data_IF_333476128438
#
_entry.id   IF_333476128438
#
_cell.length_a   1.000
_cell.length_b   1.000
_cell.length_c   1.000
_cell.angle_alpha   90.00
_cell.angle_beta   90.00
_cell.angle_gamma   90.00
#
_symmetry.space_group_name_H-M   'P 1'
#
loop_
_entity.id
_entity.type
_entity.pdbx_description
1 polymer ?
#
# COMPACT_ATOMS: atom_id res chain seq x y z
N UNK A 1 16.43 -35.55 -71.53
CA UNK A 1 17.25 -35.75 -70.35
C UNK A 1 16.54 -34.61 -69.45
N UNK A 2 15.63 -33.22 -70.22
CA UNK A 2 15.14 -32.73 -69.73
C UNK A 2 13.53 -32.84 -68.53
N UNK A 3 13.07 -33.71 -68.86
CA UNK A 3 12.46 -34.65 -68.04
C UNK A 3 12.36 -35.09 -66.35
N UNK A 4 13.80 -35.57 -66.69
CA UNK A 4 13.89 -36.16 -65.46
C UNK A 4 14.68 -34.95 -64.26
N UNK A 5 14.86 -34.80 -64.79
CA UNK A 5 15.45 -32.89 -63.76
C UNK A 5 14.04 -32.34 -63.39
N UNK A 6 12.97 -31.98 -64.25
CA UNK A 6 11.84 -31.61 -63.63
C UNK A 6 10.99 -31.95 -62.71
N UNK A 7 10.87 -33.78 -62.44
CA UNK A 7 10.66 -33.97 -61.91
C UNK A 7 11.25 -34.72 -60.08
N UNK A 8 13.12 -34.61 -60.48
CA UNK A 8 13.55 -34.36 -59.20
C UNK A 8 13.33 -32.99 -58.60
N UNK A 9 12.93 -31.89 -59.20
CA UNK A 9 12.72 -30.58 -58.34
C UNK A 9 11.82 -30.69 -57.79
N UNK A 10 10.50 -31.60 -58.42
CA UNK A 10 9.41 -31.53 -57.58
C UNK A 10 9.16 -32.31 -56.57
N UNK A 11 9.83 -33.05 -56.49
CA UNK A 11 10.58 -34.42 -55.57
C UNK A 11 11.18 -33.77 -54.15
N UNK A 12 11.92 -32.71 -54.17
CA UNK A 12 12.82 -32.04 -53.29
C UNK A 12 11.97 -30.71 -52.92
N UNK A 13 10.87 -30.78 -53.70
CA UNK A 13 9.91 -29.28 -52.81
C UNK A 13 9.18 -29.97 -52.53
N UNK A 14 8.64 -31.10 -52.83
CA UNK A 14 7.53 -31.64 -51.67
C UNK A 14 8.46 -32.68 -50.47
N UNK A 15 9.51 -32.65 -50.96
CA UNK A 15 10.14 -33.21 -49.47
C UNK A 15 10.18 -32.29 -48.39
N UNK A 16 10.70 -30.42 -48.65
CA UNK A 16 11.16 -29.68 -48.14
C UNK A 16 10.12 -29.16 -47.24
N UNK A 17 8.49 -28.97 -48.04
CA UNK A 17 6.83 -29.20 -47.11
C UNK A 17 7.52 -29.74 -45.94
N UNK A 18 7.89 -30.97 -45.70
CA UNK A 18 7.53 -32.03 -44.77
C UNK A 18 8.60 -31.56 -43.71
N UNK A 19 9.03 -30.70 -43.71
CA UNK A 19 10.07 -30.19 -42.90
C UNK A 19 10.10 -28.99 -42.54
N UNK A 20 9.40 -28.36 -42.83
CA UNK A 20 8.90 -27.23 -42.12
C UNK A 20 8.53 -27.54 -40.45
N UNK A 21 9.18 -27.41 -39.33
CA UNK A 21 9.00 -27.46 -38.12
C UNK A 21 7.48 -26.95 -38.15
N UNK A 22 6.47 -27.69 -37.63
CA UNK A 22 5.39 -27.45 -37.24
C UNK A 22 5.81 -26.59 -35.69
N UNK A 23 6.55 -25.44 -35.75
CA UNK A 23 6.45 -24.49 -34.68
C UNK A 23 5.68 -24.71 -34.56
N UNK A 24 4.74 -25.74 -33.45
CA UNK A 24 3.67 -25.24 -33.05
C UNK A 24 3.20 -24.19 -32.35
N UNK A 25 2.30 -23.70 -32.51
CA UNK A 25 1.52 -22.90 -32.12
C UNK A 25 0.57 -23.95 -30.66
N UNK A 26 1.64 -24.28 -29.96
CA UNK A 26 1.38 -24.46 -28.51
C UNK A 26 0.69 -23.07 -27.96
N UNK A 27 -0.61 -22.92 -28.46
CA UNK A 27 -1.54 -22.55 -27.44
C UNK A 27 -1.06 -22.62 -26.27
N UNK A 28 -0.10 -22.04 -25.30
CA UNK A 28 0.08 -21.93 -23.72
C UNK A 28 -1.04 -21.77 -23.89
N UNK A 29 -1.93 -22.78 -23.07
CA UNK A 29 -2.90 -22.35 -22.22
C UNK A 29 -2.71 -21.65 -21.02
N UNK A 30 -2.85 -20.23 -21.27
CA UNK A 30 -2.23 -19.34 -20.06
C UNK A 30 -2.95 -19.80 -19.54
N UNK A 31 -2.06 -20.00 -18.14
CA UNK A 31 -3.06 -20.93 -16.58
C UNK A 31 -3.72 -19.32 -15.95
N UNK A 32 -4.81 -20.01 -15.88
CA UNK A 32 -5.62 -19.01 -15.39
C UNK A 32 -5.62 -18.67 -13.59
N UNK A 33 -5.68 -17.34 -13.21
CA UNK A 33 -5.40 -17.16 -11.55
C UNK A 33 -6.84 -17.56 -11.06
N UNK A 34 -6.02 -18.37 -10.17
CA UNK A 34 -6.96 -18.85 -9.33
C UNK A 34 -7.00 -17.51 -7.83
N UNK A 35 -5.60 -17.45 -7.83
CA UNK A 35 -5.83 -16.43 -6.72
C UNK A 35 -5.44 -15.07 -7.38
N UNK A 36 -5.53 -13.73 -6.26
CA UNK A 36 -4.82 -12.66 -6.83
C UNK A 36 -4.89 -11.92 -5.28
N UNK A 37 -3.21 -11.52 -5.36
CA UNK A 37 -2.70 -10.27 -4.62
C UNK A 37 -2.46 -9.11 -5.22
N UNK A 38 -2.52 -8.20 -4.55
CA UNK A 38 -2.39 -6.97 -4.75
C UNK A 38 -2.27 -6.12 -3.46
N UNK A 39 -0.52 -5.46 -3.70
CA UNK A 39 -0.35 -4.73 -2.65
C UNK A 39 0.11 -3.82 -3.31
N UNK A 40 -0.47 -2.10 -1.96
CA UNK A 40 -0.84 -1.13 -2.46
C UNK A 40 0.17 -0.57 -1.40
N UNK A 41 1.39 0.39 -2.04
CA UNK A 41 1.74 1.25 -0.90
C UNK A 41 1.58 2.44 -0.98
N UNK A 42 0.47 2.88 0.09
CA UNK A 42 -0.49 3.98 -0.04
C UNK A 42 0.78 5.23 0.00
N UNK A 43 0.39 6.53 -1.26
CA UNK A 43 1.46 7.49 -1.40
C UNK A 43 2.50 7.35 -1.65
N UNK A 44 3.31 5.69 -2.09
CA UNK A 44 4.48 5.40 -2.61
C UNK A 44 4.61 6.01 -3.81
N UNK A 45 5.10 6.80 -4.41
CA UNK A 45 5.62 7.13 -5.35
C UNK A 45 7.08 7.09 -5.88
N UNK A 46 7.73 7.02 -6.82
CA UNK A 46 9.06 6.97 -7.54
C UNK A 46 10.30 7.09 -6.30
N UNK A 47 9.99 8.54 -5.93
CA UNK A 47 10.88 9.10 -4.67
C UNK A 47 10.95 7.89 -3.71
N UNK A 48 9.97 7.77 -2.84
CA UNK A 48 9.88 7.40 -1.32
C UNK A 48 9.96 5.45 -1.69
N UNK A 49 10.05 4.88 -3.33
CA UNK A 49 10.45 3.90 -3.31
C UNK A 49 12.01 3.67 -3.45
N UNK A 50 12.36 4.91 -4.56
CA UNK A 50 14.13 5.28 -4.61
C UNK A 50 14.72 5.61 -3.11
N UNK A 51 14.03 6.30 -2.39
CA UNK A 51 14.78 6.17 -1.00
C UNK A 51 15.20 5.24 -0.01
N UNK A 52 14.12 4.18 0.09
CA UNK A 52 13.78 3.16 0.64
C UNK A 52 15.19 1.81 -0.47
N UNK A 53 14.96 2.13 -1.56
CA UNK A 53 16.23 1.19 -2.38
C UNK A 53 17.04 1.59 -2.29
N UNK A 54 17.48 2.83 -2.07
CA UNK A 54 19.36 3.64 -1.54
C UNK A 54 19.70 3.54 -0.45
N UNK A 55 18.39 3.47 1.01
CA UNK A 55 18.93 2.91 1.80
C UNK A 55 19.23 1.29 2.23
N UNK A 56 18.26 0.73 1.40
CA UNK A 56 18.63 -0.72 1.96
C UNK A 56 19.62 -1.44 0.85
N UNK A 57 20.22 -0.91 -0.06
CA UNK A 57 21.02 -1.68 -0.56
C UNK A 57 22.67 -0.90 -0.52
N UNK A 58 22.34 0.69 0.51
CA UNK A 58 23.77 1.11 0.85
C UNK A 58 23.97 1.45 2.13
N UNK A 59 22.98 0.95 2.98
CA UNK A 59 22.71 0.80 4.39
C UNK A 59 22.82 -0.97 5.17
N UNK A 60 21.84 -1.35 4.39
CA UNK A 60 21.35 -2.73 5.04
C UNK A 60 22.22 -3.59 4.14
N UNK A 61 22.77 -3.47 3.09
CA UNK A 61 23.67 -4.19 1.75
C UNK A 61 22.24 -5.40 1.68
N UNK A 62 21.14 -5.00 0.96
CA UNK A 62 20.11 -5.75 0.46
C UNK A 62 19.76 -5.35 -0.84
N UNK A 63 18.96 -6.01 -1.49
CA UNK A 63 18.37 -5.99 -2.58
C UNK A 63 17.00 -5.56 -2.27
N UNK A 64 15.90 -4.71 -2.39
CA UNK A 64 14.34 -4.75 -2.13
C UNK A 64 13.64 -6.23 -3.21
N UNK A 65 12.89 -6.51 -2.50
CA UNK A 65 12.11 -7.89 -3.21
C UNK A 65 10.98 -7.11 -4.35
N UNK A 66 10.44 -5.90 -4.26
CA UNK A 66 9.92 -4.57 -5.37
C UNK A 66 11.13 -5.12 -6.57
N UNK A 67 12.01 -4.74 -6.05
CA UNK A 67 13.67 -4.67 -7.38
C UNK A 67 13.29 -6.30 -8.35
N UNK A 68 13.23 -7.23 -7.46
CA UNK A 68 13.49 -8.52 -7.81
C UNK A 68 11.99 -8.47 -8.96
N UNK A 69 10.91 -7.77 -8.45
CA UNK A 69 9.94 -8.88 -9.01
C UNK A 69 9.93 -7.29 -10.38
N UNK A 70 10.37 -6.32 -10.49
CA UNK A 70 10.16 -5.49 -11.20
C UNK A 70 11.39 -6.22 -12.65
N UNK A 71 12.07 -6.43 -12.23
CA UNK A 71 13.55 -7.09 -13.07
C UNK A 71 12.60 -8.68 -13.88
N UNK A 72 12.00 -9.51 -13.14
CA UNK A 72 11.53 -10.77 -13.38
C UNK A 72 10.27 -10.49 -13.84
N UNK A 73 9.35 -10.33 -13.35
CA UNK A 73 7.85 -9.69 -13.45
C UNK A 73 7.58 -9.11 -15.06
N UNK A 74 6.37 -8.13 -14.71
CA UNK A 74 5.85 -7.09 -16.43
C UNK A 74 5.89 -5.53 -15.62
N UNK A 75 6.14 -4.58 -15.81
CA UNK A 75 6.11 -2.77 -15.36
C UNK A 75 5.73 -2.18 -16.03
N UNK A 76 4.74 -1.50 -15.67
CA UNK A 76 4.20 -0.11 -16.09
C UNK A 76 4.25 0.77 -15.50
N UNK A 77 4.05 1.86 -16.36
CA UNK A 77 3.81 3.45 -15.49
C UNK A 77 1.97 3.22 -15.70
N UNK A 78 2.05 4.43 -14.35
CA UNK A 78 1.00 4.31 -14.09
C UNK A 78 0.12 5.92 -13.64
N UNK A 79 -1.05 6.11 -14.12
CA UNK A 79 -1.40 7.60 -14.17
C UNK A 79 -2.47 7.07 -13.43
N UNK A 80 -3.14 8.28 -12.64
CA UNK A 80 -4.10 7.94 -11.49
C UNK A 80 -5.48 9.37 -11.38
N UNK A 81 -5.51 10.24 -12.67
CA UNK A 81 -6.23 11.26 -12.09
C UNK A 81 -8.11 10.37 -11.67
N UNK A 82 -8.69 11.60 -11.37
CA UNK A 82 -10.46 11.17 -11.03
C UNK A 82 -11.25 11.55 -11.99
N UNK A 83 -12.44 11.54 -11.65
CA UNK A 83 -13.73 12.27 -12.44
C UNK A 83 -13.37 13.49 -12.27
N UNK A 84 -13.45 14.01 -11.52
CA UNK A 84 -13.37 15.70 -11.06
C UNK A 84 -11.63 16.41 -10.64
N UNK A 85 -11.28 15.66 -10.74
CA UNK A 85 -9.56 16.11 -10.05
C UNK A 85 -8.69 15.65 -10.51
N UNK A 86 -7.70 16.39 -11.09
CA UNK A 86 -6.43 16.11 -11.57
C UNK A 86 -5.23 15.10 -11.44
N UNK A 87 -5.25 15.48 -9.26
CA UNK A 87 -4.89 14.52 -8.23
C UNK A 87 -5.44 14.18 -7.60
N UNK A 88 -5.74 12.90 -7.43
CA UNK A 88 -6.27 11.84 -6.98
C UNK A 88 -5.96 11.95 -5.31
N UNK A 89 -6.52 11.06 -4.16
CA UNK A 89 -6.66 10.95 -3.18
C UNK A 89 -7.09 9.48 -2.93
N UNK A 90 -6.61 8.61 -1.89
CA UNK A 90 -6.38 7.20 -1.97
C UNK A 90 -8.36 6.88 -1.94
N UNK A 91 -9.46 7.25 -1.74
CA UNK A 91 -10.72 6.52 -1.80
C UNK A 91 -11.33 6.23 -3.53
N UNK A 92 -10.94 7.64 -3.80
CA UNK A 92 -10.70 7.84 -5.88
C UNK A 92 -10.32 6.76 -6.06
N UNK A 93 -8.61 6.84 -5.73
CA UNK A 93 -7.63 5.93 -6.29
C UNK A 93 -7.98 4.46 -5.95
N UNK A 94 -7.80 3.96 -5.10
CA UNK A 94 -8.46 2.44 -4.25
C UNK A 94 -10.05 2.16 -5.26
N UNK A 95 -10.77 3.02 -5.00
CA UNK A 95 -12.51 2.49 -5.68
C UNK A 95 -12.09 2.13 -7.58
N UNK A 96 -11.31 3.31 -7.83
CA UNK A 96 -10.59 3.14 -9.43
C UNK A 96 -9.76 1.44 -9.98
N UNK A 97 -9.15 1.44 -8.77
CA UNK A 97 -8.98 -0.14 -8.57
C UNK A 97 -9.56 -1.02 -8.40
N UNK A 98 -10.91 -0.74 -7.39
CA UNK A 98 -11.77 -1.97 -7.32
C UNK A 98 -12.89 -1.86 -8.45
N UNK A 99 -13.14 -1.00 -8.86
CA UNK A 99 -14.28 -1.23 -9.96
C UNK A 99 -14.08 -0.91 -11.68
N UNK A 100 -12.48 -0.22 -11.59
CA UNK A 100 -12.34 -0.16 -13.05
C UNK A 100 -13.24 0.97 -13.90
N UNK A 101 -13.64 1.89 -12.65
CA UNK A 101 -14.56 3.23 -13.40
C UNK A 101 -13.41 4.48 -12.92
N UNK A 102 -13.75 5.68 -13.59
CA UNK A 102 -13.25 7.05 -12.96
C UNK A 102 -14.50 7.11 -12.02
N UNK A 103 -13.85 7.26 -10.34
CA UNK A 103 -14.51 7.91 -8.89
C UNK A 103 -14.43 9.62 -8.90
N UNK A 104 -15.33 10.00 -7.97
CA UNK A 104 -15.52 11.04 -7.55
C UNK A 104 -14.29 11.37 -6.51
N UNK A 105 -13.95 12.15 -6.07
CA UNK A 105 -12.84 12.26 -4.64
C UNK A 105 -13.15 12.34 -3.49
N UNK A 106 -13.20 11.64 -2.57
CA UNK A 106 -13.50 11.21 -1.20
C UNK A 106 -14.96 10.31 -1.33
N UNK A 107 -15.44 9.42 -2.32
CA UNK A 107 -16.43 8.61 -2.17
C UNK A 107 -15.87 7.32 -2.70
N UNK A 108 -16.34 6.37 -1.63
CA UNK A 108 -16.20 5.25 -1.41
C UNK A 108 -17.03 3.76 -2.33
N UNK A 109 -16.18 3.54 -3.97
CA UNK A 109 -16.75 2.73 -5.11
C UNK A 109 -18.14 3.25 -5.43
N UNK A 110 -18.59 4.19 -4.77
CA UNK A 110 -19.97 5.55 -5.78
C UNK A 110 -19.41 5.39 -8.04
N UNK A 111 -19.79 6.11 -8.07
CA UNK A 111 -19.89 6.15 -9.73
C UNK A 111 -19.79 8.11 -9.22
N UNK A 112 -19.48 8.71 -10.59
CA UNK A 112 -18.92 9.92 -10.88
C UNK A 112 -20.29 10.84 -10.16
N UNK A 113 -21.74 9.93 -9.81
CA UNK A 113 -22.67 11.20 -9.23
C UNK A 113 -22.29 10.88 -7.60
N UNK A 114 -21.78 10.62 -7.26
CA UNK A 114 -21.62 10.51 -6.13
C UNK A 114 -22.34 9.48 -5.23
N UNK A 115 -23.59 9.25 -5.75
CA UNK A 115 -24.74 8.42 -5.36
C UNK A 115 -24.74 6.68 -5.51
N UNK A 116 -24.12 6.47 -6.85
CA UNK A 116 -24.67 4.99 -7.09
C UNK A 116 -23.52 4.12 -6.52
N UNK A 117 -23.79 2.62 -6.24
CA UNK A 117 -22.72 1.96 -5.78
C UNK A 117 -22.02 1.32 -7.21
N UNK A 118 -20.65 1.28 -7.19
CA UNK A 118 -20.64 0.88 -8.32
C UNK A 118 -19.56 -0.56 -7.78
N UNK A 119 -19.94 -1.97 -8.54
CA UNK A 119 -20.07 -3.28 -8.48
C UNK A 119 -18.05 -3.37 -8.13
N UNK A 120 -17.81 -3.57 -6.65
CA UNK A 120 -16.66 -3.99 -6.67
C UNK A 120 -16.02 -5.21 -7.47
N UNK A 121 -14.65 -5.37 -7.46
CA UNK A 121 -14.07 -6.74 -8.11
C UNK A 121 -13.85 -7.73 -6.21
N UNK A 122 -14.48 -7.11 -5.17
CA UNK A 122 -14.25 -8.21 -4.25
C UNK A 122 -15.62 -8.88 -4.33
N UNK A 123 -16.88 -7.95 -4.76
CA UNK A 123 -18.05 -8.52 -4.78
C UNK A 123 -18.51 -9.29 -5.85
N UNK A 124 -17.77 -9.12 -7.39
CA UNK A 124 -17.37 -9.91 -8.14
C UNK A 124 -16.74 -11.46 -7.57
N UNK A 125 -15.78 -11.67 -6.94
CA UNK A 125 -15.51 -12.50 -7.10
C UNK A 125 -15.78 -14.10 -5.42
N UNK A 126 -16.79 -12.50 -5.13
CA UNK A 126 -17.58 -13.01 -3.60
C UNK A 126 -18.50 -14.23 -4.08
N UNK A 127 -19.24 -13.62 -5.52
CA UNK A 127 -20.10 -14.41 -6.13
C UNK A 127 -19.60 -15.59 -6.84
N UNK A 128 -18.72 -15.65 -7.13
CA UNK A 128 -17.70 -17.03 -7.30
C UNK A 128 -17.04 -17.97 -6.43
N UNK A 129 -17.81 -17.36 -5.01
CA UNK A 129 -17.34 -17.86 -3.93
C UNK A 129 -16.04 -18.24 -3.41
N UNK A 130 -15.08 -17.39 -3.86
CA UNK A 130 -13.91 -17.02 -3.64
C UNK A 130 -13.86 -16.52 -2.24
N UNK A 131 -12.53 -16.98 -1.18
CA UNK A 131 -12.56 -16.03 0.04
C UNK A 131 -11.82 -14.95 -0.30
N UNK A 132 -11.90 -13.94 0.39
CA UNK A 132 -11.48 -12.08 0.55
C UNK A 132 -11.04 -12.02 1.59
N UNK A 133 -9.48 -11.29 1.37
CA UNK A 133 -9.39 -10.33 2.21
C UNK A 133 -8.47 -8.64 2.57
N UNK A 134 -9.16 -8.41 3.41
CA UNK A 134 -8.69 -6.65 3.27
C UNK A 134 -7.07 -6.79 4.44
N UNK A 135 -5.73 -5.87 4.45
CA UNK A 135 -4.92 -6.11 5.60
C UNK A 135 -4.51 -4.83 4.94
N UNK A 136 -4.15 -3.85 6.12
CA UNK A 136 -3.05 -2.21 6.12
C UNK A 136 -3.11 -2.40 7.55
N UNK A 137 -1.59 -1.54 7.20
CA UNK A 137 -0.72 -0.77 8.43
C UNK A 137 -1.60 0.25 9.07
N UNK A 138 -2.34 0.87 7.76
CA UNK A 138 -3.52 1.99 8.71
C UNK A 138 -4.54 1.77 9.41
N UNK A 139 -5.69 2.26 9.23
CA UNK A 139 -6.83 1.56 9.92
C UNK A 139 -7.82 0.84 8.58
N UNK A 140 -8.69 -0.39 9.21
CA UNK A 140 -9.27 -1.43 8.15
C UNK A 140 -10.65 -0.60 7.48
N UNK A 141 -11.08 0.74 8.15
CA UNK A 141 -12.00 0.91 7.68
C UNK A 141 -11.66 2.56 7.43
N UNK A 142 -10.37 2.40 6.41
CA UNK A 142 -9.39 3.82 5.79
C UNK A 142 -10.11 3.87 4.43
N UNK A 143 -9.65 4.62 3.51
CA UNK A 143 -10.40 4.82 2.32
C UNK A 143 -9.97 3.28 1.55
N UNK A 144 -8.46 3.21 1.43
CA UNK A 144 -8.25 2.18 0.70
C UNK A 144 -8.65 0.93 0.63
N UNK A 145 -8.66 -0.10 1.76
CA UNK A 145 -9.38 -0.93 2.25
C UNK A 145 -10.45 -1.06 1.97
N UNK A 146 -11.22 -0.05 2.36
CA UNK A 146 -12.69 0.26 2.26
C UNK A 146 -13.36 0.61 1.16
N UNK A 147 -12.59 0.82 0.16
CA UNK A 147 -13.15 0.91 -1.28
C UNK A 147 -13.03 -0.25 -2.21
N UNK A 148 -12.63 -1.39 -1.71
CA UNK A 148 -13.03 -2.91 -1.93
C UNK A 148 -13.98 -3.19 -1.34
N UNK A 149 -14.93 -2.95 -0.23
CA UNK A 149 -15.84 -3.81 0.33
C UNK A 149 -16.66 -2.97 0.94
N UNK A 150 -16.97 -1.27 0.59
CA UNK A 150 -18.20 -0.82 1.34
C UNK A 150 -18.45 0.37 0.23
N UNK A 151 -19.24 0.77 -0.07
CA UNK A 151 -19.67 1.84 -0.57
C UNK A 151 -20.95 2.81 0.66
N UNK A 152 -19.70 4.17 0.45
CA UNK A 152 -20.08 5.18 1.11
C UNK A 152 -20.14 6.42 0.36
N UNK A 153 -20.43 7.88 0.49
CA UNK A 153 -20.71 9.06 -0.59
C UNK A 153 -19.57 9.49 0.35
N UNK A 154 -19.01 9.05 1.13
CA UNK A 154 -17.92 10.09 1.87
C UNK A 154 -17.10 9.56 2.87
N UNK A 155 -15.76 8.76 2.57
CA UNK A 155 -14.42 8.13 3.10
C UNK A 155 -14.80 8.74 4.61
N UNK A 156 -15.13 9.42 5.46
CA UNK A 156 -15.01 9.43 7.04
C UNK A 156 -16.59 9.23 7.59
N UNK A 157 -17.12 8.43 6.66
CA UNK A 157 -18.51 7.74 7.54
C UNK A 157 -17.90 6.37 7.69
N UNK A 158 -16.57 6.00 8.69
CA UNK A 158 -15.92 4.66 8.79
C UNK A 158 -16.80 3.92 9.61
N UNK A 159 -17.74 4.60 10.55
CA UNK A 159 -18.70 4.00 11.38
C UNK A 159 -19.80 2.22 10.45
N UNK A 160 -20.54 3.60 9.49
CA UNK A 160 -20.54 2.93 8.37
C UNK A 160 -19.46 1.78 7.83
N UNK A 161 -18.65 1.89 7.47
CA UNK A 161 -17.65 1.54 6.49
C UNK A 161 -17.06 -0.30 7.34
N UNK A 162 -16.98 0.02 9.00
CA UNK A 162 -16.63 -0.98 9.56
C UNK A 162 -18.47 -1.91 9.36
N UNK A 163 -19.40 -1.38 9.57
CA UNK A 163 -20.21 -2.02 9.08
C UNK A 163 -20.62 -3.38 8.22
N UNK A 164 -20.26 -2.07 6.76
CA UNK A 164 -20.71 -3.00 5.70
C UNK A 164 -19.23 -3.82 5.22
N UNK A 165 -18.37 -3.92 5.73
CA UNK A 165 -17.73 -4.90 5.81
C UNK A 165 -17.86 -6.27 6.19
N UNK A 166 -18.24 -5.82 7.62
CA UNK A 166 -18.56 -7.41 8.13
C UNK A 166 -20.04 -8.11 8.05
N UNK A 167 -20.60 -6.87 7.32
CA UNK A 167 -22.16 -7.41 6.35
C UNK A 167 -21.31 -8.33 5.09
N UNK A 168 -20.71 -7.96 4.75
CA UNK A 168 -20.17 -8.50 3.42
C UNK A 168 -19.62 -9.92 3.66
N UNK A 169 -18.99 -9.94 4.91
CA UNK A 169 -18.00 -11.19 5.62
C UNK A 169 -17.42 -11.22 4.84
N UNK A 170 -16.18 -10.18 4.81
CA UNK A 170 -14.67 -10.67 4.41
C UNK A 170 -14.07 -11.49 5.51
N UNK A 171 -13.29 -12.36 4.62
CA UNK A 171 -13.31 -13.55 5.46
C UNK A 171 -11.78 -13.23 5.84
N UNK A 172 -10.87 -11.90 5.77
CA UNK A 172 -9.65 -11.75 6.23
C UNK A 172 -9.89 -10.34 6.54
N UNK A 173 -9.73 -9.55 8.01
CA UNK A 173 -9.79 -8.33 8.15
C UNK A 173 -8.88 -7.75 9.33
N UNK A 174 -7.89 -6.80 8.61
CA UNK A 174 -6.84 -7.03 9.45
C UNK A 174 -6.26 -5.74 9.35
N UNK A 175 -5.86 -4.27 10.70
CA UNK A 175 -5.18 -3.52 10.30
C UNK A 175 -5.51 -2.59 12.07
N UNK A 176 -5.87 -1.15 11.94
CA UNK A 176 -5.94 -0.47 13.25
C UNK A 176 -7.37 0.04 13.00
N UNK A 177 -7.85 1.42 13.28
CA UNK A 177 -9.02 2.21 13.87
C UNK A 177 -10.00 1.11 14.43
N UNK A 178 -9.58 0.60 15.38
CA UNK A 178 -10.54 -0.53 16.19
C UNK A 178 -12.06 0.36 17.03
N UNK A 179 -11.73 1.64 17.33
CA UNK A 179 -12.38 2.90 17.71
C UNK A 179 -14.24 2.74 17.16
N UNK A 180 -14.08 2.45 15.89
CA UNK A 180 -14.96 2.37 14.37
C UNK A 180 -16.10 1.08 14.89
N UNK A 181 -15.16 0.03 15.36
CA UNK A 181 -15.82 -1.06 15.96
C UNK A 181 -16.22 -1.11 17.19
N UNK A 182 -15.93 -0.02 18.46
CA UNK A 182 -16.94 -0.12 19.68
C UNK A 182 -17.28 0.97 19.87
N UNK A 183 -18.67 0.89 20.51
CA UNK A 183 -19.87 2.09 21.20
C UNK A 183 -18.56 3.02 22.33
N UNK A 184 -19.25 4.19 22.22
CA UNK A 184 -18.73 5.43 23.07
C UNK A 184 -18.22 5.07 24.62
N UNK A 185 -19.25 4.09 24.98
CA UNK A 185 -19.21 3.64 26.20
C UNK A 185 -18.03 2.55 26.64
N UNK A 186 -17.60 2.09 25.34
CA UNK A 186 -16.24 1.29 25.55
C UNK A 186 -14.82 1.61 24.76
N UNK A 187 -15.02 3.18 24.83
CA UNK A 187 -13.70 3.80 24.46
C UNK A 187 -13.87 4.29 22.78
N UNK A 188 -15.05 3.97 22.40
CA UNK A 188 -14.84 3.87 20.64
C UNK A 188 -15.67 5.24 20.19
N UNK A 189 -16.09 4.83 19.24
CA UNK A 189 -16.62 6.05 18.45
C UNK A 189 -17.76 5.91 17.60
N UNK A 190 -18.42 4.63 18.08
CA UNK A 190 -19.94 4.07 17.65
C UNK A 190 -21.12 4.73 18.25
N UNK A 191 -21.42 5.54 17.55
CA UNK A 191 -22.77 6.54 18.52
C UNK A 191 -24.11 5.91 18.72
N UNK A 192 -24.25 4.45 17.69
CA UNK A 192 -25.32 3.54 17.74
C UNK A 192 -25.64 2.55 18.95
N UNK A 193 -24.22 2.71 19.86
CA UNK A 193 -24.26 1.72 21.16
C UNK A 193 -23.76 0.10 20.77
N UNK A 194 -23.28 0.08 19.15
CA UNK A 194 -23.09 -1.33 18.92
C UNK A 194 -21.59 -1.62 19.14
N UNK A 195 -21.61 -3.24 19.55
CA UNK A 195 -20.19 -3.66 19.65
C UNK A 195 -19.79 -4.52 18.35
N UNK A 196 -19.22 -3.80 17.77
CA UNK A 196 -19.51 -4.76 16.42
C UNK A 196 -17.92 -5.94 16.13
N UNK A 197 -17.20 -6.10 17.64
CA UNK A 197 -16.39 -6.98 18.12
C UNK A 197 -17.04 -8.07 18.55
N UNK A 198 -18.13 -7.63 19.51
CA UNK A 198 -18.86 -9.07 19.75
C UNK A 198 -20.01 -9.89 18.65
N UNK A 199 -20.34 -8.90 17.92
CA UNK A 199 -21.24 -9.01 16.49
C UNK A 199 -20.15 -9.93 15.76
N UNK A 200 -19.17 -9.96 15.56
CA UNK A 200 -18.02 -10.60 14.25
C UNK A 200 -17.73 -11.72 15.07
N UNK A 201 -17.52 -12.08 16.43
CA UNK A 201 -17.65 -13.24 17.34
C UNK A 201 -19.10 -14.08 16.95
N UNK A 202 -19.82 -13.65 17.40
CA UNK A 202 -21.06 -14.06 17.42
C UNK A 202 -21.21 -14.52 15.23
N UNK A 203 -20.59 -13.90 14.54
CA UNK A 203 -20.66 -14.27 13.38
C UNK A 203 -19.29 -15.47 13.06
N UNK A 204 -18.85 -15.76 13.88
CA UNK A 204 -18.13 -16.53 13.54
C UNK A 204 -16.36 -16.06 13.36
N UNK A 205 -16.27 -14.69 13.89
CA UNK A 205 -14.67 -14.68 13.56
C UNK A 205 -14.01 -14.31 14.99
N UNK A 206 -12.67 -15.07 14.74
CA UNK A 206 -11.71 -14.98 15.58
C UNK A 206 -10.99 -13.66 15.72
N UNK A 207 -11.48 -12.69 17.33
CA UNK A 207 -10.77 -11.31 16.83
C UNK A 207 -9.54 -11.76 17.90
N UNK A 208 -8.61 -10.91 17.31
CA UNK A 208 -7.30 -10.34 17.48
C UNK A 208 -6.78 -9.02 17.76
N UNK A 209 -6.01 -8.71 18.81
CA UNK A 209 -5.70 -7.28 19.10
C UNK A 209 -4.24 -7.13 19.41
N UNK A 210 -3.53 -8.17 19.23
CA UNK A 210 -1.83 -7.97 19.16
C UNK A 210 -1.22 -9.09 18.72
N UNK A 211 0.21 -9.11 17.88
CA UNK A 211 0.84 -9.98 17.00
C UNK A 211 0.88 -11.18 17.65
N UNK A 212 0.62 -11.28 19.23
CA UNK A 212 0.57 -13.06 19.52
C UNK A 212 -0.87 -13.85 19.38
N UNK A 213 -1.78 -12.71 19.27
CA UNK A 213 -3.40 -13.40 19.10
C UNK A 213 -3.46 -14.06 18.09
N UNK A 214 -2.69 -13.12 17.08
CA UNK A 214 -2.86 -13.28 15.79
C UNK A 214 -2.02 -14.36 14.89
N UNK A 215 -0.87 -14.42 15.95
CA UNK A 215 -0.25 -15.83 15.55
C UNK A 215 -0.99 -17.62 15.66
N UNK A 216 -1.46 -17.04 16.80
CA UNK A 216 -2.06 -17.76 17.59
C UNK A 216 -4.15 -18.31 17.16
N UNK A 217 -3.74 -17.13 16.16
CA UNK A 217 -5.20 -17.69 15.61
C UNK A 217 -6.04 -18.71 14.89
N UNK A 218 -6.53 -19.36 14.95
CA UNK A 218 -6.88 -20.81 14.14
C UNK A 218 -6.95 -20.42 12.59
N UNK A 219 -7.32 -21.22 12.03
CA UNK A 219 -7.65 -21.06 10.36
C UNK A 219 -8.96 -20.79 10.51
N UNK A 220 -9.39 -19.57 9.47
CA UNK A 220 -11.21 -19.41 9.53
C UNK A 220 -11.08 -18.05 9.92
N UNK A 221 -12.70 -17.36 9.88
CA UNK A 221 -12.64 -15.96 9.58
C UNK A 221 -11.93 -15.32 10.91
N UNK A 222 -11.13 -13.90 10.33
CA UNK A 222 -10.42 -13.53 11.66
C UNK A 222 -10.69 -11.52 11.57
N UNK A 223 -10.91 -11.42 12.71
CA UNK A 223 -11.01 -9.74 12.73
C UNK A 223 -9.78 -9.23 13.53
N UNK A 224 -8.58 -8.53 12.62
CA UNK A 224 -7.39 -8.16 13.71
C UNK A 224 -7.31 -6.80 14.18
N UNK A 225 -7.19 -6.10 15.15
CA UNK A 225 -8.11 -4.96 15.37
C UNK A 225 -6.65 -4.41 16.63
N UNK A 226 -5.36 -4.01 15.58
CA UNK A 226 -4.22 -3.69 16.64
C UNK A 226 -3.98 -2.51 17.17
N UNK A 227 -4.73 -1.57 16.91
CA UNK A 227 -4.96 0.16 17.73
C UNK A 227 -6.16 0.64 17.36
N UNK A 228 -6.03 1.46 18.62
CA UNK A 228 -7.62 2.20 18.54
C UNK A 228 -7.70 3.13 17.32
N UNK A 229 -6.38 3.83 16.68
CA UNK A 229 -6.12 4.56 15.36
C UNK A 229 -5.53 3.88 14.38
N UNK A 230 -4.72 4.25 13.80
CA UNK A 230 -4.01 3.67 12.90
C UNK A 230 -2.88 2.87 13.50
N UNK A 231 -2.67 2.06 13.12
CA UNK A 231 -1.24 1.05 13.20
C UNK A 231 0.10 1.97 13.23
N UNK A 232 0.81 1.93 14.37
CA UNK A 232 1.97 2.78 14.58
C UNK A 232 3.05 2.17 13.08
N UNK A 233 3.90 3.41 13.12
CA UNK A 233 4.63 3.24 11.65
C UNK A 233 6.15 2.29 12.62
N UNK A 234 6.16 2.07 11.44
CA UNK A 234 7.26 0.54 11.52
C UNK A 234 8.43 1.14 12.40
N UNK A 235 9.02 2.17 12.34
CA UNK A 235 10.04 2.90 12.96
C UNK A 235 9.75 2.81 14.37
N UNK A 236 8.18 2.82 14.60
CA UNK A 236 7.75 3.03 16.29
C UNK A 236 7.23 1.28 16.87
N UNK A 237 7.10 1.07 15.89
CA UNK A 237 6.20 -0.76 16.13
C UNK A 237 6.83 -1.80 17.15
N UNK A 238 8.88 -1.57 17.00
CA UNK A 238 8.97 -2.30 18.33
C UNK A 238 8.82 -2.07 19.60
N UNK A 239 7.98 -0.76 19.63
CA UNK A 239 7.68 -0.29 21.64
C UNK A 239 5.94 -1.04 21.40
N UNK A 240 5.28 -1.72 20.41
CA UNK A 240 4.31 -2.30 20.82
C UNK A 240 3.95 -3.64 20.46
N UNK A 241 2.62 -4.10 20.63
CA UNK A 241 2.15 -5.38 20.52
C UNK A 241 1.81 -5.51 18.93
N UNK A 242 1.82 -4.81 18.15
CA UNK A 242 1.03 -4.68 16.85
C UNK A 242 1.93 -5.61 16.06
N UNK A 243 1.23 -6.50 15.34
CA UNK A 243 2.08 -7.48 14.30
C UNK A 243 2.47 -6.23 12.85
N UNK A 244 3.49 -7.02 12.36
CA UNK A 244 4.20 -6.07 10.71
C UNK A 244 3.09 -6.58 9.84
N UNK A 245 3.18 -5.88 9.14
CA UNK A 245 2.50 -6.20 7.49
C UNK A 245 2.74 -7.27 7.25
N UNK A 246 4.28 -7.60 7.49
CA UNK A 246 3.93 -9.06 6.48
C UNK A 246 3.84 -10.38 7.19
N UNK A 247 4.17 -10.24 8.61
CA UNK A 247 2.93 -11.09 9.96
C UNK A 247 1.91 -11.22 9.66
N UNK A 248 1.28 -10.05 9.18
CA UNK A 248 -0.11 -9.42 8.71
C UNK A 248 -0.61 -10.75 7.89
N UNK A 249 0.61 -10.37 6.53
CA UNK A 249 0.36 -10.69 5.10
C UNK A 249 0.42 -12.44 4.98
N UNK A 250 1.31 -13.20 5.96
CA UNK A 250 1.79 -14.25 5.72
C UNK A 250 0.46 -15.20 6.67
N UNK A 251 0.31 -14.89 7.61
CA UNK A 251 -1.75 -15.13 7.76
C UNK A 251 -2.72 -14.87 7.52
N UNK A 252 -2.96 -13.62 6.47
CA UNK A 252 -4.02 -13.62 5.46
C UNK A 252 -3.57 -14.62 4.33
N UNK A 253 -2.36 -15.18 4.39
CA UNK A 253 -2.30 -16.55 2.93
C UNK A 253 -2.40 -17.84 3.52
N UNK A 254 -2.00 -17.61 4.76
CA UNK A 254 -2.43 -18.93 5.61
C UNK A 254 -3.36 -19.16 5.47
N UNK A 255 -4.54 -18.49 5.81
CA UNK A 255 -5.90 -18.69 5.92
C UNK A 255 -6.94 -18.37 4.92
N UNK A 256 -6.44 -17.87 3.79
CA UNK A 256 -7.13 -17.53 2.77
C UNK A 256 -7.05 -18.97 1.39
N UNK A 257 -5.94 -19.29 1.50
CA UNK A 257 -5.67 -20.55 0.60
C UNK A 257 -6.19 -21.88 1.00
N UNK A 258 -6.68 -22.46 2.16
CA UNK A 258 -7.71 -23.29 2.60
C UNK A 258 -8.54 -22.92 1.78
N UNK A 259 -9.12 -21.94 1.03
CA UNK A 259 -10.57 -22.18 0.08
C UNK A 259 -10.32 -22.76 -1.17
N UNK A 260 -11.78 -23.56 -1.45
CA UNK A 260 -10.91 -24.46 -2.67
C UNK A 260 -10.90 -24.07 -4.00
N UNK A 261 -12.14 -22.63 -4.52
CA UNK A 261 -12.12 -22.16 -5.41
C UNK A 261 -11.11 -20.93 -5.52
N UNK A 262 -10.29 -20.63 -4.07
CA UNK A 262 -9.18 -19.47 -4.69
C UNK A 262 -9.77 -18.43 -3.59
N UNK A 263 -8.63 -17.64 -3.76
CA UNK A 263 -8.90 -15.94 -2.86
C UNK A 263 -8.99 -14.84 -4.23
N UNK A 264 -8.91 -13.57 -3.51
CA UNK A 264 -8.88 -12.47 -3.61
C UNK A 264 -8.26 -11.67 -1.91
N UNK A 265 -7.02 -11.09 -2.37
CA UNK A 265 -6.61 -10.43 -0.90
C UNK A 265 -6.11 -9.12 -1.57
N UNK A 266 -6.56 -7.90 -0.48
CA UNK A 266 -5.88 -6.52 -0.90
C UNK A 266 -4.81 -6.29 0.51
N UNK A 267 -3.39 -5.91 0.18
CA UNK A 267 -2.29 -5.84 1.63
C UNK A 267 -2.02 -4.70 1.27
N UNK A 268 -2.14 -3.56 2.48
CA UNK A 268 -1.98 -2.32 1.95
C UNK A 268 -0.52 -1.54 3.17
N UNK A 269 0.47 -1.02 2.67
CA UNK A 269 1.66 -0.37 3.24
C UNK A 269 0.92 1.04 3.55
N UNK A 270 -0.48 1.27 4.51
CA UNK A 270 -1.26 2.63 4.67
C UNK A 270 -0.24 3.29 5.33
N UNK A 271 0.88 3.11 6.03
CA UNK A 271 1.49 4.17 6.63
C UNK A 271 2.84 5.14 6.16
N UNK A 272 2.80 4.95 4.75
CA UNK A 272 3.72 5.51 4.01
C UNK A 272 3.62 6.50 3.52
N UNK A 273 1.90 6.75 3.30
CA UNK A 273 1.47 8.28 3.13
C UNK A 273 1.17 9.08 4.44
N UNK A 274 0.85 8.54 5.53
CA UNK A 274 0.64 9.28 6.54
C UNK A 274 2.33 9.96 6.68
N UNK A 275 3.56 9.18 7.04
CA UNK A 275 4.49 9.82 6.89
C UNK A 275 5.07 10.75 5.92
N UNK A 276 4.75 10.41 4.75
CA UNK A 276 5.11 11.16 3.43
C UNK A 276 4.26 12.91 4.12
N UNK A 277 2.79 12.47 4.44
CA UNK A 277 2.22 13.73 5.04
C UNK A 277 3.15 15.05 5.93
N UNK A 278 3.48 14.19 6.65
CA UNK A 278 4.09 14.48 7.60
C UNK A 278 5.82 15.22 7.43
N UNK A 279 5.98 15.00 5.89
CA UNK A 279 7.34 14.95 5.29
C UNK A 279 8.49 14.37 6.72
N UNK A 280 8.57 13.34 6.88
CA UNK A 280 9.13 12.24 7.71
C UNK A 280 10.07 11.27 6.69
N UNK A 281 10.96 11.76 6.51
CA UNK A 281 11.73 10.92 5.63
C UNK A 281 12.39 9.18 6.38
N UNK A 282 12.49 9.39 7.43
CA UNK A 282 12.96 8.35 8.01
C UNK A 282 11.54 6.75 8.22
N UNK A 283 10.66 7.62 8.78
CA UNK A 283 9.58 6.74 8.89
C UNK A 283 8.94 6.38 7.61
N UNK A 284 8.71 7.31 6.33
CA UNK A 284 8.53 6.57 4.98
C UNK A 284 9.35 5.68 4.36
N UNK A 285 11.15 5.86 4.80
CA UNK A 285 12.29 4.60 4.23
C UNK A 285 11.88 3.13 4.77
N UNK A 286 11.16 3.75 6.29
CA UNK A 286 10.74 2.65 7.26
C UNK A 286 9.67 1.45 6.84
N UNK A 287 8.62 2.01 6.43
CA UNK A 287 7.39 1.89 6.19
C UNK A 287 7.42 1.19 4.59
N UNK A 288 8.10 1.97 3.54
CA UNK A 288 8.41 1.14 2.62
C UNK A 288 9.22 0.18 2.19
N UNK A 289 10.24 0.13 3.46
CA UNK A 289 11.10 -1.30 3.84
C UNK A 289 9.64 -2.27 4.46
N UNK A 290 9.01 -2.21 5.10
CA UNK A 290 8.07 -3.26 6.08
C UNK A 290 7.08 -3.46 4.65
N UNK A 291 6.72 -2.41 3.57
CA UNK A 291 6.00 -2.75 2.75
C UNK A 291 7.04 -4.28 2.08
N UNK A 292 8.41 -3.72 1.21
CA UNK A 292 8.52 -4.85 0.66
C UNK A 292 8.82 -6.28 1.37
N UNK A 293 9.03 -6.22 2.56
CA UNK A 293 8.86 -7.45 3.15
C UNK A 293 7.20 -8.43 2.70
N UNK A 294 6.67 -7.20 3.07
CA UNK A 294 5.28 -8.09 2.55
C UNK A 294 5.44 -8.52 1.47
N UNK A 295 5.75 -7.70 0.33
CA UNK A 295 5.99 -7.72 -1.20
C UNK A 295 6.69 -9.59 -1.31
N UNK A 296 7.75 -9.38 -0.55
CA UNK A 296 8.40 -11.34 -0.05
C UNK A 296 7.17 -11.55 0.22
N UNK A 297 6.63 -11.52 1.38
CA UNK A 297 6.02 -12.92 1.62
C UNK A 297 4.82 -13.34 0.40
N UNK A 298 4.42 -12.27 -0.28
CA UNK A 298 3.68 -12.54 -1.26
C UNK A 298 4.65 -13.08 -2.64
N UNK A 299 5.43 -12.87 -2.77
CA UNK A 299 6.38 -13.93 -3.99
C UNK A 299 6.81 -15.18 -3.45
N UNK A 300 6.77 -15.41 -2.20
CA UNK A 300 7.00 -16.86 -1.72
C UNK A 300 6.16 -17.85 -1.83
N UNK A 301 4.81 -16.79 -1.78
CA UNK A 301 3.65 -17.67 -1.16
C UNK A 301 3.34 -18.01 -3.42
N UNK A 302 3.61 -16.80 -4.34
CA UNK A 302 3.63 -17.47 -5.55
C UNK A 302 4.21 -18.37 -6.27
N UNK A 303 5.70 -18.49 -5.72
CA UNK A 303 6.30 -19.70 -5.95
C UNK A 303 5.85 -21.00 -5.86
N UNK A 304 5.60 -20.94 -5.03
CA UNK A 304 4.75 -22.27 -4.51
C UNK A 304 3.05 -22.61 -4.95
N UNK A 305 2.64 -21.84 -5.45
CA UNK A 305 1.23 -21.56 -6.17
C UNK A 305 1.29 -20.48 -7.29
N UNK A 306 1.79 -21.54 -8.47
CA UNK A 306 1.68 -20.59 -9.64
C UNK A 306 0.33 -20.35 -10.62
N UNK A 307 -0.42 -20.38 -10.20
CA UNK A 307 -2.24 -20.00 -10.44
C UNK A 307 -2.29 -18.87 -9.50
N UNK A 308 -1.48 -17.86 -9.27
CA UNK A 308 -1.96 -16.58 -8.61
C UNK A 308 -0.80 -15.32 -9.48
N UNK A 309 -2.11 -14.67 -9.31
CA UNK A 309 -1.68 -13.04 -10.29
C UNK A 309 -1.09 -12.40 -8.71
N UNK A 310 -0.18 -11.77 -9.43
CA UNK A 310 0.47 -11.20 -8.12
C UNK A 310 0.44 -9.10 -8.48
N UNK A 311 0.28 -8.30 -7.98
CA UNK A 311 0.18 -7.27 -8.29
C UNK A 311 0.83 -6.37 -6.89
N UNK A 312 1.45 -5.61 -7.42
CA UNK A 312 2.12 -4.53 -6.81
C UNK A 312 2.17 -2.86 -6.83
N UNK A 313 1.73 -2.20 -6.54
CA UNK A 313 1.43 -0.62 -7.11
C UNK A 313 1.57 0.16 -5.98
N UNK A 314 1.03 1.57 -6.19
CA UNK A 314 0.69 2.32 -5.07
C UNK A 314 -0.42 3.40 -5.93
N UNK A 315 -1.19 4.08 -5.05
CA UNK A 315 -2.56 4.44 -5.37
C UNK A 315 -2.52 6.18 -5.93
N UNK A 316 -1.42 6.52 -5.43
CA UNK A 316 -0.91 8.19 -5.69
C UNK A 316 0.84 7.88 -4.92
N UNK A 317 1.10 9.62 -5.38
CA UNK A 317 2.09 9.86 -4.65
C UNK A 317 1.86 10.68 -3.70
N UNK A 318 2.46 11.06 -2.46
CA UNK A 318 2.45 11.78 -1.55
C UNK A 318 3.88 13.10 -1.26
N UNK A 319 3.55 14.04 -1.03
CA UNK A 319 3.88 15.12 -0.63
C UNK A 319 5.32 15.79 -1.48
N UNK A 320 5.53 15.34 -3.09
CA UNK A 320 6.45 15.77 -3.59
C UNK A 320 8.25 15.58 -3.24
N UNK A 321 8.43 13.98 -2.41
CA UNK A 321 9.39 14.25 -2.10
C UNK A 321 10.49 13.89 -3.22
N UNK A 322 11.79 14.31 -2.85
CA UNK A 322 12.64 14.52 -3.47
C UNK A 322 13.86 14.39 -2.98
N UNK A 323 14.82 13.56 -3.60
CA UNK A 323 16.44 13.19 -3.25
C UNK A 323 17.00 14.02 -3.95
N UNK A 324 17.46 15.40 -3.19
CA UNK A 324 18.09 16.14 -3.89
C UNK A 324 19.42 16.02 -3.71
N UNK A 325 20.71 16.41 -4.96
CA UNK A 325 21.99 16.73 -4.87
C UNK A 325 22.40 18.09 -4.19
N UNK A 326 23.45 18.27 -3.70
CA UNK A 326 24.04 19.36 -3.26
C UNK A 326 25.48 19.11 -3.73
N UNK A 327 25.87 20.69 -4.35
CA UNK A 327 27.13 20.62 -4.54
C UNK A 327 27.92 21.29 -3.18
N UNK A 328 28.56 20.93 -3.04
CA UNK A 328 29.46 21.74 -1.45
C UNK A 328 30.61 21.86 -2.20
N UNK A 329 30.89 23.63 -2.00
CA UNK A 329 32.09 24.33 -3.00
C UNK A 329 32.64 23.85 -3.96
N UNK A 330 32.25 23.61 -5.07
CA UNK A 330 32.75 22.94 -6.33
C UNK A 330 33.21 21.39 -5.99
N UNK A 331 33.47 21.08 -5.32
CA UNK A 331 34.30 19.82 -4.71
C UNK A 331 33.24 18.50 -4.06
N UNK A 332 32.84 18.96 -3.57
CA UNK A 332 31.76 17.35 -3.18
C UNK A 332 30.61 17.67 -3.90
N UNK A 333 29.77 16.60 -4.56
CA UNK A 333 28.78 16.41 -4.44
C UNK A 333 27.42 15.36 -3.02
N UNK A 334 26.88 15.69 -2.77
CA UNK A 334 26.48 15.49 -2.08
C UNK A 334 23.99 15.25 -2.04
N UNK A 335 24.08 14.19 -1.28
CA UNK A 335 22.70 13.93 -1.40
C UNK A 335 22.31 13.64 0.18
N UNK A 336 20.92 12.72 0.23
CA UNK A 336 20.27 12.14 1.05
C UNK A 336 21.47 11.23 1.94
N UNK A 337 21.22 12.06 3.43
CA UNK A 337 22.16 11.76 4.44
C UNK A 337 21.86 10.51 5.30
N UNK A 338 22.42 9.51 4.76
CA UNK A 338 22.05 8.16 5.00
C UNK A 338 22.37 7.71 6.33
N UNK A 339 23.61 8.33 7.12
CA UNK A 339 23.76 8.40 8.58
C UNK A 339 22.74 8.74 9.49
N UNK A 340 22.12 10.05 8.92
CA UNK A 340 20.91 11.15 9.45
C UNK A 340 19.70 9.76 10.08
N UNK A 341 19.64 9.62 8.71
CA UNK A 341 18.16 8.65 8.54
C UNK A 341 18.69 7.03 9.27
N UNK A 342 19.54 6.26 9.32
CA UNK A 342 19.84 5.28 9.93
C UNK A 342 19.65 5.77 11.50
N UNK A 343 20.53 7.03 12.15
CA UNK A 343 20.69 7.49 13.69
C UNK A 343 18.87 7.62 13.99
N UNK A 344 18.02 8.23 13.38
CA UNK A 344 16.16 8.24 13.72
C UNK A 344 16.23 7.06 14.00
N UNK A 345 15.24 7.11 15.57
CA UNK A 345 14.58 5.85 16.31
C UNK A 345 13.44 5.73 16.33
N UNK A 346 12.49 7.43 15.79
CA UNK A 346 11.12 7.04 15.86
C UNK A 346 10.83 8.25 14.87
N UNK A 347 9.44 8.12 14.69
CA UNK A 347 8.61 8.89 13.80
C UNK A 347 8.96 10.30 14.24
N UNK A 348 8.46 11.48 13.70
CA UNK A 348 8.48 12.86 13.35
C UNK A 348 6.66 13.17 14.90
N UNK A 349 5.76 12.09 14.41
CA UNK A 349 4.74 11.68 15.10
C UNK A 349 4.87 11.52 16.60
N UNK A 350 5.72 10.47 17.13
CA UNK A 350 6.00 10.42 18.38
C UNK A 350 6.89 11.22 18.79
N UNK A 351 7.50 12.07 18.36
CA UNK A 351 8.85 12.57 18.80
C UNK A 351 7.59 14.20 19.57
N UNK A 352 6.53 13.68 18.50
CA UNK A 352 5.58 15.24 18.96
C UNK A 352 4.90 14.64 19.75
N UNK A 353 4.39 13.72 20.16
CA UNK A 353 3.99 12.90 21.47
C UNK A 353 4.29 13.80 22.95
N UNK A 354 5.61 13.56 22.71
CA UNK A 354 6.75 13.38 23.79
C UNK A 354 6.93 15.08 24.45
N UNK A 355 7.12 15.58 23.33
CA UNK A 355 7.11 17.15 23.55
C UNK A 355 5.87 17.84 24.05
N UNK A 356 4.62 17.16 24.10
CA UNK A 356 3.41 17.65 24.67
C UNK A 356 2.98 19.22 23.25
N UNK A 357 1.76 19.83 23.73
CA UNK A 357 1.19 20.77 23.27
C UNK A 357 2.13 22.02 23.31
N UNK A 358 2.46 22.21 24.22
CA UNK A 358 3.35 23.56 24.75
C UNK A 358 4.72 23.49 25.12
N UNK A 359 5.56 22.99 24.11
CA UNK A 359 7.27 22.58 23.83
C UNK A 359 7.69 23.72 24.59
N UNK A 360 9.04 23.70 25.07
CA UNK A 360 9.83 24.84 25.06
C UNK A 360 11.16 24.30 23.89
N UNK A 361 11.66 25.22 23.37
CA UNK A 361 13.03 25.01 22.86
C UNK A 361 13.79 23.98 23.18
N UNK A 362 14.12 24.01 24.80
CA UNK A 362 15.26 23.43 24.97
C UNK A 362 14.63 21.47 25.06
N UNK A 363 13.48 21.17 25.17
CA UNK A 363 12.71 20.22 25.21
C UNK A 363 12.28 19.57 23.85
N UNK A 364 12.14 20.46 22.70
CA UNK A 364 12.45 20.50 21.36
C UNK A 364 13.68 19.61 20.79
N UNK A 365 15.14 20.49 21.66
CA UNK A 365 16.54 20.16 21.29
C UNK A 365 16.12 19.09 21.80
N UNK A 366 16.46 18.55 23.31
CA UNK A 366 16.82 17.36 24.09
C UNK A 366 15.81 16.02 22.91
N UNK A 367 14.27 16.10 22.56
CA UNK A 367 14.08 15.01 22.01
C UNK A 367 14.42 14.69 21.04
N UNK A 368 14.59 15.80 19.96
CA UNK A 368 15.26 15.84 18.75
C UNK A 368 16.95 15.00 18.51
N UNK A 369 17.04 15.60 19.80
CA UNK A 369 18.78 14.89 20.18
C UNK A 369 18.85 13.43 20.43
N UNK A 370 18.07 13.55 21.14
CA UNK A 370 17.78 11.79 21.92
C UNK A 370 17.68 10.78 20.48
N UNK A 371 16.13 11.24 19.75
CA UNK A 371 15.83 10.71 18.84
C UNK A 371 16.62 10.00 17.34
N UNK A 372 17.29 11.48 16.86
CA UNK A 372 18.06 11.60 15.53
C UNK A 372 19.36 11.96 16.03
N UNK A 373 20.14 11.71 17.38
CA UNK A 373 21.55 12.79 17.11
C UNK A 373 21.81 13.69 16.26
N UNK A 374 20.80 15.01 16.42
CA UNK A 374 20.76 15.95 15.68
C UNK A 374 20.50 17.11 16.46
N UNK A 375 21.60 18.07 16.63
CA UNK A 375 21.75 19.30 17.43
C UNK A 375 21.26 20.71 16.51
N UNK A 376 19.99 21.05 17.41
CA UNK A 376 19.14 22.11 16.58
C UNK A 376 19.53 23.30 17.18
N UNK A 377 19.78 24.61 16.20
CA UNK A 377 19.97 25.64 16.88
C UNK A 377 19.07 25.88 17.85
N UNK A 378 19.20 26.87 18.70
CA UNK A 378 18.18 28.18 19.35
C UNK A 378 16.92 28.14 18.47
N UNK A 379 17.29 29.01 17.09
CA UNK A 379 16.15 29.78 16.41
C UNK A 379 15.50 28.24 15.59
N UNK A 380 15.71 27.09 15.41
CA UNK A 380 15.56 26.06 15.06
C UNK A 380 14.38 25.20 15.91
N UNK A 381 14.57 25.45 16.80
CA UNK A 381 13.89 24.47 17.89
C UNK A 381 12.56 25.86 18.49
N UNK A 382 12.75 27.23 18.46
CA UNK A 382 11.93 28.11 18.82
C UNK A 382 10.78 28.31 17.28
N UNK A 383 11.48 28.00 16.23
CA UNK A 383 10.50 27.86 15.06
C UNK A 383 9.58 26.50 15.28
N UNK A 384 9.96 25.28 15.35
CA UNK A 384 9.17 24.43 15.90
C UNK A 384 8.67 24.55 17.26
N UNK A 385 8.66 24.67 17.91
CA UNK A 385 7.73 25.37 19.30
C UNK A 385 6.75 26.19 19.08
N UNK A 386 7.13 27.26 18.21
CA UNK A 386 5.92 28.41 18.01
C UNK A 386 5.02 27.67 16.78
N UNK A 387 5.52 27.07 15.94
CA UNK A 387 4.92 26.66 15.30
C UNK A 387 3.54 25.24 15.66
N UNK A 388 4.46 24.46 16.67
CA UNK A 388 3.98 23.44 17.24
C UNK A 388 2.40 24.23 18.23
N UNK A 389 2.64 25.35 19.14
CA UNK A 389 1.51 25.95 19.70
C UNK A 389 0.54 26.51 18.80
N UNK A 390 0.69 27.02 17.20
CA UNK A 390 -0.33 27.34 16.38
C UNK A 390 -1.01 26.74 16.62
N UNK A 391 -0.79 25.66 16.11
CA UNK A 391 -1.26 24.72 15.24
C UNK A 391 -1.80 23.76 15.78
N UNK A 392 -2.14 23.53 17.30
CA UNK A 392 -2.62 22.65 17.79
C UNK A 392 -4.18 23.06 17.90
N UNK A 393 -4.72 23.67 17.53
CA UNK A 393 -5.96 24.28 17.24
C UNK A 393 -7.16 22.87 16.62
N UNK A 394 -7.76 22.47 17.57
CA UNK A 394 -8.55 21.40 17.15
C UNK A 394 -9.52 21.45 15.96
N UNK A 395 -9.50 23.05 15.58
CA UNK A 395 -10.23 23.40 14.18
C UNK A 395 -9.60 23.23 13.06
N UNK A 396 -8.26 22.95 13.40
CA UNK A 396 -6.97 22.76 11.91
C UNK A 396 -7.14 21.23 11.89
N UNK A 397 -7.56 19.99 11.72
CA UNK A 397 -7.40 18.84 11.59
C UNK A 397 -6.28 18.65 10.15
N UNK A 398 -4.96 19.59 10.72
CA UNK A 398 -3.91 19.29 9.37
C UNK A 398 -2.78 18.81 9.87
N UNK A 399 -2.51 18.21 9.02
CA UNK A 399 -0.81 17.32 8.98
C UNK A 399 -0.02 19.04 9.41
N UNK A 400 0.25 19.67 9.51
CA UNK A 400 1.14 20.77 9.40
C UNK A 400 1.40 21.18 10.79
N UNK A 401 1.08 20.71 11.80
CA UNK A 401 1.85 21.21 13.17
C UNK A 401 3.65 20.40 12.69
N UNK A 402 3.66 19.29 11.97
CA UNK A 402 5.05 18.74 12.06
C UNK A 402 6.27 19.70 10.96
N UNK A 403 5.46 20.41 9.99
CA UNK A 403 6.25 20.53 9.29
C UNK A 403 6.90 21.59 9.07
N UNK A 404 7.22 22.13 10.25
CA UNK A 404 8.16 23.55 10.76
C UNK A 404 9.32 21.94 10.98
N UNK A 405 9.10 21.20 12.18
CA UNK A 405 10.28 20.10 12.27
C UNK A 405 10.58 19.47 11.06
N UNK A 406 9.84 19.31 9.92
CA UNK A 406 10.28 18.96 8.64
C UNK A 406 11.11 19.51 8.03
N UNK A 407 10.75 21.03 8.08
CA UNK A 407 11.53 21.92 7.64
C UNK A 407 13.22 22.14 7.77
N UNK A 408 13.22 22.28 9.33
CA UNK A 408 14.50 22.21 10.01
C UNK A 408 14.93 21.59 10.05
N UNK A 409 14.60 20.02 10.18
CA UNK A 409 15.16 18.96 9.79
C UNK A 409 15.75 18.67 8.14
N UNK A 410 15.36 19.43 6.85
CA UNK A 410 15.80 19.20 5.56
C UNK A 410 17.38 19.68 5.59
N UNK A 411 18.07 20.61 6.10
CA UNK A 411 19.65 20.14 6.03
C UNK A 411 20.53 19.38 6.30
N UNK A 412 19.82 18.80 7.75
CA UNK A 412 20.03 18.22 7.97
C UNK A 412 20.08 16.19 7.32
N UNK A 413 19.04 15.86 6.85
CA UNK A 413 18.41 14.78 6.00
C UNK A 413 18.82 14.87 4.90
N UNK A 414 18.58 15.91 4.39
CA UNK A 414 18.68 16.56 3.03
C UNK A 414 17.45 15.91 1.99
N UNK A 415 16.91 15.71 2.33
CA UNK A 415 15.39 15.50 1.47
C UNK A 415 14.75 16.26 1.42
N UNK A 416 14.41 16.99 0.04
CA UNK A 416 13.48 17.82 -0.12
C UNK A 416 12.23 17.33 -0.65
N UNK A 417 10.82 18.20 -0.04
CA UNK A 417 9.75 17.94 -0.16
C UNK A 417 9.01 19.19 -1.25
N UNK A 418 7.66 18.71 -2.03
CA UNK A 418 7.32 19.51 -2.84
C UNK A 418 5.74 20.38 -1.78
N UNK A 419 5.31 19.65 -1.46
CA UNK A 419 3.97 19.79 -0.42
C UNK A 419 3.86 18.93 0.76
N UNK A 420 3.04 18.60 1.29
CA UNK A 420 2.33 18.06 2.51
C UNK A 420 0.98 17.38 1.72
N UNK A 421 0.40 17.35 0.59
CA UNK A 421 -0.53 16.86 -0.20
C UNK A 421 -0.13 15.87 -0.81
N UNK A 422 -1.23 15.26 -1.82
CA UNK A 422 -0.80 14.34 -2.49
C UNK A 422 -0.39 14.64 -4.26
N UNK A 423 0.44 14.45 -5.10
CA UNK A 423 0.42 15.09 -6.08
C UNK A 423 0.56 13.53 -7.40
N UNK A 424 0.15 14.24 -8.72
CA UNK A 424 0.11 13.62 -9.99
C UNK A 424 1.31 12.95 -10.42
N UNK A 425 2.38 12.96 -9.69
CA UNK A 425 3.50 11.93 -10.25
C UNK A 425 3.32 10.55 -10.73
N UNK A 426 3.52 10.01 -12.17
CA UNK A 426 3.06 9.06 -12.40
C UNK A 426 3.51 7.83 -11.43
N UNK A 427 3.27 6.51 -10.82
CA UNK A 427 3.61 5.57 -10.26
C UNK A 427 3.70 4.07 -10.95
N UNK A 428 4.67 3.43 -10.37
CA UNK A 428 4.62 2.06 -10.69
C UNK A 428 3.85 1.02 -10.86
N UNK A 429 3.88 0.20 -11.78
CA UNK A 429 2.58 -0.84 -11.50
C UNK A 429 3.83 -2.07 -12.38
N UNK A 430 3.75 -3.16 -10.86
CA UNK A 430 4.96 -4.88 -11.24
C UNK A 430 3.76 -5.76 -11.00
N UNK A 431 3.68 -6.63 -12.20
CA UNK A 431 3.34 -7.50 -11.84
C UNK A 431 4.09 -9.35 -11.94
N UNK A 432 3.59 -10.11 -11.68
CA UNK A 432 3.21 -11.39 -12.22
C UNK A 432 3.13 -12.61 -11.98
N UNK A 433 2.59 -14.10 -12.76
CA UNK A 433 2.07 -15.23 -12.65
C UNK A 433 0.24 -14.60 -14.02
N UNK A 434 -0.62 -15.34 -14.01
CA UNK A 434 -1.38 -15.24 -14.77
C UNK A 434 -2.11 -14.43 -15.14
N UNK A 435 -2.49 -13.33 -15.59
CA UNK A 435 -3.09 -12.49 -16.48
C UNK A 435 -2.07 -11.40 -16.66
N UNK A 436 -0.83 -11.03 -15.77
CA UNK A 436 0.03 -10.03 -15.65
C UNK A 436 0.94 -9.68 -17.13
N UNK A 437 0.79 -10.52 -18.22
CA UNK A 437 1.33 -9.90 -19.51
C UNK A 437 0.29 -8.73 -19.90
N UNK A 438 -1.11 -8.24 -19.56
CA UNK A 438 -1.56 -7.58 -19.45
C UNK A 438 -0.63 -6.13 -18.74
N UNK A 439 -0.07 -5.89 -18.15
CA UNK A 439 0.47 -4.73 -17.76
C UNK A 439 2.13 -4.83 -18.54
N UNK A 440 1.75 -3.11 -18.75
CA UNK A 440 3.22 -2.89 -19.69
C UNK A 440 2.54 -1.36 -20.40
N UNK A 441 3.45 -0.36 -20.62
CA UNK A 441 3.52 1.12 -21.12
C UNK A 441 3.11 1.55 -20.03
N UNK A 442 2.21 2.83 -20.52
CA UNK A 442 1.31 3.26 -19.60
C UNK A 442 0.20 3.18 -19.60
N UNK A 443 -0.47 2.99 -18.33
CA UNK A 443 -1.52 2.13 -18.04
C UNK A 443 -2.34 3.51 -16.74
N UNK A 444 -3.63 3.66 -16.89
CA UNK A 444 -4.57 3.97 -16.24
C UNK A 444 -4.73 3.11 -14.73
N UNK A 445 -5.25 3.56 -13.22
CA UNK A 445 -5.41 2.56 -12.32
C UNK A 445 -6.40 2.20 -12.45
N UNK A 446 -7.37 2.03 -13.49
CA UNK A 446 -8.78 1.70 -13.61
C UNK A 446 -8.54 0.84 -14.59
N UNK A 447 -7.19 0.45 -14.93
CA UNK A 447 -7.26 -1.12 -16.30
C UNK A 447 -6.31 -1.94 -15.08
N UNK A 448 -6.46 -1.76 -13.98
CA UNK A 448 -5.65 -3.11 -12.97
C UNK A 448 -7.17 -3.48 -12.56
N UNK A 449 -8.48 -3.06 -12.54
CA UNK A 449 -9.56 -3.96 -12.59
C UNK A 449 -9.40 -4.67 -13.73
N UNK A 450 -9.39 -4.71 -14.81
CA UNK A 450 -9.41 -4.96 -16.27
C UNK A 450 -8.02 -6.51 -15.82
N UNK A 451 -6.91 -6.11 -15.57
CA UNK A 451 -5.99 -7.16 -15.51
C UNK A 451 -6.54 -8.34 -14.60
N UNK A 452 -7.05 -7.96 -13.14
CA UNK A 452 -6.95 -8.55 -12.05
C UNK A 452 -8.71 -9.62 -12.67
N UNK A 453 -10.01 -8.54 -13.11
CA UNK A 453 -11.17 -9.29 -13.79
C UNK A 453 -11.11 -10.34 -14.92
N UNK A 454 -9.95 -9.96 -15.75
CA UNK A 454 -9.31 -11.41 -16.82
C UNK A 454 -8.45 -12.54 -16.33
N UNK A 455 -7.72 -11.96 -15.35
CA UNK A 455 -6.88 -13.61 -14.75
C UNK A 455 -7.82 -14.32 -13.74
N UNK A 456 -8.68 -13.98 -13.11
CA UNK A 456 -10.07 -14.66 -12.36
C UNK A 456 -10.81 -15.20 -13.81
N UNK A 457 -10.85 -14.60 -14.78
CA UNK A 457 -12.49 -15.18 -15.69
C UNK A 457 -13.75 -14.30 -15.26
N UNK A 458 -13.76 -13.44 -14.22
CA UNK A 458 -15.08 -12.95 -13.82
C UNK A 458 -15.61 -11.90 -15.25
N UNK A 459 -17.37 -12.32 -15.38
CA UNK A 459 -18.12 -12.13 -16.51
C UNK A 459 -18.34 -10.21 -16.01
#
# INVERSE_FOLDING_TARGET
MKNRLFRLSILLFAVAMLFLPLSGLAAQTQLQAKNVIILIGDGMGPSQFGAAWIYSNRVLNKDLRMSELMNKGRTAYLVNDTADAIVTESAAAAGQIATGQRMTARALSMAADGKTPVKTIMEMVKEKKLATGLVTTSGITDATPAAFAAHVPHRSDESSVADQELKFGVDVLMGGRKQFFLPESAGGKRKDGRNLLEEAQKAGYTVAGTAEELKAAPAGKILGLFNMGNMSYEIDRAATTEPSLAEMADKALQILSKSKNGFFVMIEGGRIDHAAHRNDAPAVIRDVLAFDEAVGVAMNFVKKNPATLLIVTADHETAGMSLIGHSKESKEYVGMDLKAIEKSKVSFELMAGKWGKKPTPEKIKEIVKQSMDIDLTDNEAQTVADDTIKKLDPANFNYDYLHSLAFVLRPYLRVGWGSQTHTASPLYLFGSGPGSQKIHGLMHNTEIFTVMKAALRLK
#
